data_IF_457240969007
#
_entry.id   IF_457240969007
#
_cell.length_a   1.000
_cell.length_b   1.000
_cell.length_c   1.000
_cell.angle_alpha   90.00
_cell.angle_beta   90.00
_cell.angle_gamma   90.00
#
_symmetry.space_group_name_H-M   'P 1'
#
loop_
_entity.id
_entity.type
_entity.pdbx_description
1 polymer ?
#
# COMPACT_ATOMS: atom_id res chain seq x y z
N UNK A 1 32.56 40.22 6.42
CA UNK A 1 31.39 40.70 7.44
C UNK A 1 30.94 39.17 7.01
N UNK A 2 31.07 37.78 8.34
CA UNK A 2 30.87 36.47 7.90
C UNK A 2 29.60 36.77 8.58
N UNK A 3 28.51 36.02 7.86
CA UNK A 3 27.03 35.66 8.18
C UNK A 3 26.82 34.20 8.98
N UNK A 4 27.39 34.22 9.66
CA UNK A 4 27.18 32.41 10.53
C UNK A 4 25.57 32.12 10.25
N UNK A 5 24.98 30.97 9.27
CA UNK A 5 24.07 30.24 9.57
C UNK A 5 24.09 29.38 10.49
N UNK A 6 22.98 29.74 11.59
CA UNK A 6 22.27 28.97 12.84
C UNK A 6 22.07 27.68 12.22
N UNK A 7 22.84 26.66 12.73
CA UNK A 7 22.92 25.24 12.13
C UNK A 7 21.63 24.43 13.22
N UNK A 8 20.56 24.59 13.17
CA UNK A 8 19.70 24.04 14.38
C UNK A 8 18.70 23.24 13.68
N UNK A 9 19.17 21.84 12.71
CA UNK A 9 18.52 21.20 12.30
C UNK A 9 18.75 20.39 13.51
N UNK A 10 17.15 19.69 14.35
CA UNK A 10 16.33 19.15 15.33
C UNK A 10 16.96 17.16 14.15
N UNK A 11 17.67 16.40 15.07
CA UNK A 11 17.81 15.57 14.85
C UNK A 11 16.54 14.44 15.08
N UNK A 12 15.63 14.30 14.30
CA UNK A 12 14.86 13.33 14.32
C UNK A 12 15.06 11.98 14.72
N UNK A 13 15.94 11.48 15.68
CA UNK A 13 16.16 10.28 16.29
C UNK A 13 15.54 9.58 15.74
N UNK A 14 15.81 8.25 15.64
CA UNK A 14 14.78 6.82 15.21
C UNK A 14 14.12 6.92 16.94
N UNK A 15 12.80 6.77 17.14
CA UNK A 15 12.75 6.47 18.92
C UNK A 15 13.25 5.83 19.49
N UNK A 16 14.13 5.45 20.46
CA UNK A 16 14.20 4.35 21.15
C UNK A 16 13.78 3.26 21.53
N UNK A 17 14.11 1.86 21.52
CA UNK A 17 13.61 0.60 21.66
C UNK A 17 12.31 0.85 22.38
N UNK A 18 12.42 1.19 23.61
CA UNK A 18 11.43 2.21 24.79
C UNK A 18 10.25 2.81 24.82
N UNK A 19 10.51 3.06 23.41
CA UNK A 19 9.16 4.58 22.79
C UNK A 19 8.49 3.76 21.91
N UNK A 20 8.51 2.73 21.38
CA UNK A 20 7.56 2.25 20.35
C UNK A 20 6.53 1.25 20.43
N UNK A 21 5.33 1.81 19.85
CA UNK A 21 3.82 1.35 20.39
C UNK A 21 3.94 0.14 19.98
N UNK A 22 5.13 -0.70 20.04
CA UNK A 22 5.06 -2.47 19.57
C UNK A 22 5.89 -2.73 20.03
N UNK A 23 6.31 -4.41 20.36
CA UNK A 23 7.76 -5.12 20.57
C UNK A 23 7.36 -6.26 19.84
N UNK A 24 8.81 -6.70 19.13
CA UNK A 24 8.84 -8.28 18.87
C UNK A 24 9.04 -9.32 19.66
N UNK A 25 7.95 -10.28 18.91
CA UNK A 25 7.37 -11.61 19.84
C UNK A 25 7.93 -12.88 18.58
N UNK A 26 8.02 -13.93 19.41
CA UNK A 26 7.70 -15.51 18.21
C UNK A 26 6.19 -14.98 18.34
N UNK A 27 6.01 -15.53 17.00
CA UNK A 27 4.83 -15.91 16.95
C UNK A 27 5.02 -17.46 16.30
N UNK A 28 3.45 -18.34 16.86
CA UNK A 28 3.92 -19.46 16.26
C UNK A 28 3.40 -19.77 15.24
N UNK A 29 4.07 -20.69 14.77
CA UNK A 29 3.99 -21.06 12.91
C UNK A 29 4.55 -19.91 12.29
N UNK A 30 4.63 -18.49 11.99
CA UNK A 30 5.15 -17.24 11.65
C UNK A 30 6.79 -17.02 11.91
N UNK A 31 7.26 -17.44 13.05
CA UNK A 31 8.76 -16.70 13.27
C UNK A 31 8.51 -15.57 14.26
N UNK A 32 9.19 -14.20 13.78
CA UNK A 32 9.33 -13.01 14.23
C UNK A 32 7.99 -12.12 14.19
N UNK A 33 7.19 -11.85 14.89
CA UNK A 33 6.15 -10.64 14.42
C UNK A 33 6.12 -9.44 15.82
N UNK A 34 5.52 -8.32 14.64
CA UNK A 34 5.56 -6.97 15.88
C UNK A 34 4.00 -7.17 16.54
N UNK A 35 4.29 -6.83 17.73
CA UNK A 35 2.63 -7.33 18.80
C UNK A 35 2.54 -5.78 19.30
N UNK A 36 1.23 -5.16 19.26
CA UNK A 36 0.95 -3.82 19.59
C UNK A 36 1.51 -3.52 20.74
N UNK A 37 1.61 -2.77 21.48
CA UNK A 37 1.56 -2.58 23.27
C UNK A 37 0.46 -1.31 23.69
N UNK A 38 0.14 -0.53 22.84
CA UNK A 38 -1.33 0.21 22.86
C UNK A 38 -2.12 0.24 21.66
N UNK A 39 -3.59 0.85 21.75
CA UNK A 39 -4.23 1.01 21.10
C UNK A 39 -3.41 2.03 19.92
N UNK A 40 -3.64 1.54 18.40
CA UNK A 40 -3.28 2.33 17.23
C UNK A 40 -4.25 2.11 16.06
N UNK A 41 -4.21 4.08 15.78
CA UNK A 41 -5.16 4.68 14.72
C UNK A 41 -4.80 4.94 13.62
N UNK A 42 -5.67 4.49 12.47
CA UNK A 42 -5.36 4.41 11.34
C UNK A 42 -4.79 5.93 10.57
N UNK A 43 -3.71 5.92 10.03
CA UNK A 43 -2.97 6.77 9.49
C UNK A 43 -1.92 7.12 10.43
N UNK A 44 -1.15 6.39 11.61
CA UNK A 44 -0.07 6.85 12.49
C UNK A 44 0.92 6.01 11.86
N UNK A 45 1.66 6.22 11.58
CA UNK A 45 3.33 6.48 10.95
C UNK A 45 3.84 5.57 12.33
N UNK A 46 4.02 4.49 12.60
CA UNK A 46 4.61 3.46 13.39
C UNK A 46 6.11 3.22 13.07
N UNK A 47 6.71 2.75 12.24
CA UNK A 47 8.05 2.46 11.65
C UNK A 47 8.61 3.43 10.56
N UNK A 48 9.73 4.00 10.75
CA UNK A 48 10.25 4.81 9.59
C UNK A 48 11.92 4.41 9.73
N UNK A 49 11.79 3.31 8.49
CA UNK A 49 13.51 2.84 8.40
C UNK A 49 13.98 3.00 7.18
N UNK A 50 15.20 3.57 7.19
CA UNK A 50 16.62 3.23 5.94
C UNK A 50 16.53 1.99 5.71
N UNK A 51 17.19 1.89 4.46
CA UNK A 51 17.29 0.39 3.95
C UNK A 51 18.90 0.00 4.82
N UNK A 52 19.25 -1.41 4.93
CA UNK A 52 20.16 -1.68 5.36
C UNK A 52 21.07 -1.85 4.26
N UNK A 53 20.75 -2.17 2.92
CA UNK A 53 21.54 -1.62 1.51
C UNK A 53 20.34 -1.93 0.89
N UNK A 54 20.68 -1.95 -1.16
CA UNK A 54 19.84 -1.55 -1.91
C UNK A 54 20.51 -2.72 -2.58
N UNK A 55 19.45 -3.00 -3.36
CA UNK A 55 20.00 -4.16 -4.59
C UNK A 55 20.20 -3.52 -6.45
N UNK A 56 20.87 -2.15 -5.74
CA UNK A 56 20.90 -1.57 -7.03
C UNK A 56 22.53 -1.93 -7.97
N UNK A 57 22.93 -2.01 -6.84
CA UNK A 57 24.50 -2.84 -7.23
C UNK A 57 24.72 -4.46 -7.60
N UNK A 58 23.47 -5.30 -7.72
CA UNK A 58 23.42 -6.05 -8.20
C UNK A 58 22.93 -6.59 -9.22
N UNK A 59 23.78 -6.39 -10.61
CA UNK A 59 23.84 -6.64 -11.79
C UNK A 59 23.97 -7.84 -12.53
N UNK A 60 24.85 -8.19 -11.95
CA UNK A 60 25.38 -9.66 -12.68
C UNK A 60 24.80 -10.71 -12.09
N UNK A 61 24.19 -11.53 -12.71
CA UNK A 61 23.36 -12.70 -12.29
C UNK A 61 24.20 -13.95 -11.42
N UNK A 62 25.43 -13.93 -12.64
CA UNK A 62 26.58 -15.11 -11.79
C UNK A 62 27.49 -14.86 -10.64
N UNK A 63 27.54 -13.20 -10.29
CA UNK A 63 28.39 -12.95 -9.25
C UNK A 63 27.12 -12.37 -7.80
N UNK A 64 26.07 -12.51 -8.07
CA UNK A 64 25.12 -11.87 -6.93
C UNK A 64 25.33 -12.66 -5.10
N UNK A 65 26.18 -13.49 -5.10
CA UNK A 65 26.00 -14.38 -4.09
C UNK A 65 27.44 -13.63 -3.24
N UNK A 66 28.27 -13.44 -4.19
CA UNK A 66 29.56 -12.70 -3.72
C UNK A 66 29.42 -11.76 -3.54
N UNK A 67 28.98 -10.82 -4.09
CA UNK A 67 28.49 -9.19 -3.92
C UNK A 67 27.79 -9.08 -2.80
N UNK A 68 26.62 -9.92 -2.30
CA UNK A 68 26.11 -9.72 -1.72
C UNK A 68 26.54 -10.25 0.13
N UNK A 69 27.87 -10.75 -0.12
CA UNK A 69 28.89 -11.52 0.77
C UNK A 69 29.46 -10.54 0.96
N UNK A 70 30.42 -9.62 0.20
CA UNK A 70 30.90 -8.50 0.48
C UNK A 70 30.23 -7.05 0.62
N UNK A 71 29.02 -7.11 0.42
CA UNK A 71 28.15 -5.84 0.71
C UNK A 71 27.63 -6.04 2.33
N UNK A 72 27.59 -7.73 2.89
CA UNK A 72 27.29 -7.91 4.55
C UNK A 72 28.38 -7.90 5.10
N UNK A 73 29.35 -8.10 4.40
CA UNK A 73 31.06 -8.40 5.25
C UNK A 73 31.40 -6.84 5.76
N UNK A 74 30.97 -5.43 4.86
CA UNK A 74 31.09 -3.84 5.01
C UNK A 74 30.08 -3.53 6.13
N UNK A 75 28.86 -4.20 6.62
CA UNK A 75 28.21 -3.38 6.90
C UNK A 75 28.35 -3.49 8.53
N UNK A 76 28.20 -3.06 9.74
CA UNK A 76 28.70 -2.44 10.56
C UNK A 76 28.31 -4.08 11.85
N UNK A 77 28.94 -4.12 12.58
CA UNK A 77 28.62 -5.88 13.02
C UNK A 77 27.08 -5.89 13.35
N UNK A 78 26.15 -5.03 13.98
CA UNK A 78 25.05 -4.89 14.58
C UNK A 78 24.16 -5.24 13.05
N UNK A 79 24.41 -4.67 12.09
CA UNK A 79 24.15 -4.41 10.66
C UNK A 79 23.83 -5.74 10.33
N UNK A 80 24.72 -6.71 10.26
CA UNK A 80 25.03 -8.18 9.64
C UNK A 80 24.53 -9.19 10.65
N UNK A 81 24.35 -9.17 12.10
CA UNK A 81 23.59 -10.00 12.66
C UNK A 81 22.00 -9.53 12.74
N UNK A 82 21.22 -8.19 12.37
CA UNK A 82 19.98 -8.25 12.10
C UNK A 82 20.04 -8.81 10.43
N UNK A 83 20.70 -8.72 9.53
CA UNK A 83 20.58 -9.22 8.11
C UNK A 83 20.43 -10.75 8.44
N UNK A 84 21.73 -11.47 9.32
CA UNK A 84 21.66 -12.92 8.96
C UNK A 84 20.26 -13.44 9.96
N UNK A 85 19.83 -12.56 10.49
CA UNK A 85 18.89 -13.06 11.40
C UNK A 85 17.31 -13.27 11.19
N UNK A 86 17.38 -12.67 9.71
CA UNK A 86 16.32 -12.16 9.04
C UNK A 86 15.53 -13.92 8.17
N UNK A 87 14.60 -14.11 8.05
CA UNK A 87 13.89 -15.09 7.45
C UNK A 87 14.73 -15.63 6.03
N UNK A 88 14.96 -16.95 6.17
CA UNK A 88 15.63 -17.62 4.92
C UNK A 88 14.82 -18.89 4.39
N UNK A 89 13.56 -18.37 3.15
CA UNK A 89 12.73 -19.64 2.82
C UNK A 89 13.29 -20.92 2.31
N UNK A 90 15.03 -21.11 2.12
CA UNK A 90 15.66 -21.84 1.40
C UNK A 90 17.11 -22.35 2.18
N UNK A 91 16.94 -22.64 3.83
CA UNK A 91 18.21 -22.69 4.49
C UNK A 91 18.94 -24.22 3.89
N UNK A 92 19.88 -24.36 4.50
CA UNK A 92 20.97 -24.86 3.36
C UNK A 92 21.58 -25.06 1.75
N UNK A 93 20.60 -24.31 1.43
CA UNK A 93 21.36 -23.90 0.04
C UNK A 93 22.28 -23.04 -0.39
N UNK A 94 23.27 -23.50 -1.42
CA UNK A 94 24.11 -22.84 -1.82
C UNK A 94 24.32 -20.89 -1.59
N UNK A 95 23.44 -20.85 -1.83
CA UNK A 95 23.16 -19.20 -1.63
C UNK A 95 22.19 -18.19 -0.64
N UNK A 96 22.49 -18.56 0.33
CA UNK A 96 22.15 -18.18 1.63
C UNK A 96 21.97 -17.01 1.32
N UNK A 97 22.36 -15.67 1.05
CA UNK A 97 22.38 -14.29 1.19
C UNK A 97 21.91 -13.83 0.28
N UNK A 98 21.49 -14.51 -1.10
CA UNK A 98 20.01 -14.28 -2.21
C UNK A 98 18.76 -14.97 -1.44
N UNK A 99 18.44 -15.89 -0.90
CA UNK A 99 18.28 -16.33 -0.39
C UNK A 99 16.92 -15.56 0.85
N UNK A 100 17.56 -14.87 1.57
CA UNK A 100 17.61 -14.28 2.68
C UNK A 100 16.59 -12.54 1.89
N UNK A 101 17.58 -12.36 0.69
CA UNK A 101 17.00 -11.07 -0.03
C UNK A 101 15.65 -11.37 -0.19
N UNK A 102 15.59 -12.22 -1.55
CA UNK A 102 14.14 -13.06 -2.21
C UNK A 102 13.24 -13.20 -0.56
N UNK A 103 13.59 -13.12 0.03
CA UNK A 103 12.59 -13.63 1.34
C UNK A 103 11.49 -12.30 2.05
N UNK A 104 12.98 -11.16 1.79
CA UNK A 104 12.74 -10.12 2.93
C UNK A 104 12.86 -8.94 1.80
N UNK A 105 12.60 -8.92 0.56
CA UNK A 105 13.66 -7.49 -0.40
C UNK A 105 11.82 -6.59 -0.33
N UNK A 106 12.21 -5.62 -0.22
CA UNK A 106 10.99 -4.51 -0.39
C UNK A 106 11.12 -3.66 -2.06
N UNK A 107 10.41 -3.47 -2.80
CA UNK A 107 10.38 -2.40 -3.89
C UNK A 107 10.84 -1.18 -3.28
N UNK A 108 11.61 -0.44 -3.74
CA UNK A 108 11.63 0.94 -3.38
C UNK A 108 11.16 1.41 -4.52
N UNK A 109 9.88 1.82 -4.50
CA UNK A 109 8.49 1.98 -5.19
C UNK A 109 7.72 1.24 -6.28
N UNK A 110 6.75 1.82 -6.47
CA UNK A 110 5.82 1.02 -7.61
C UNK A 110 6.59 0.63 -8.61
N UNK A 111 7.20 1.08 -9.63
CA UNK A 111 8.14 0.68 -10.97
C UNK A 111 9.37 0.46 -10.25
N UNK A 112 9.94 0.48 -9.49
CA UNK A 112 10.83 0.11 -8.80
C UNK A 112 11.86 -1.29 -9.54
N UNK A 113 12.67 -1.41 -10.30
CA UNK A 113 13.34 -2.79 -10.55
C UNK A 113 14.53 -2.83 -8.85
N UNK A 114 14.51 -1.87 -8.11
CA UNK A 114 15.70 -1.97 -6.93
C UNK A 114 14.98 -1.93 -5.72
N UNK A 115 15.51 -3.26 -5.47
CA UNK A 115 15.04 -3.53 -3.80
C UNK A 115 15.81 -2.98 -2.64
N UNK A 116 15.11 -3.01 -1.36
CA UNK A 116 15.87 -2.67 -0.13
C UNK A 116 16.04 -3.71 1.24
N UNK A 117 16.58 -3.77 1.75
CA UNK A 117 16.27 -4.86 2.96
C UNK A 117 16.09 -3.72 3.50
N UNK A 118 15.03 -4.38 4.85
CA UNK A 118 14.14 -3.14 5.69
C UNK A 118 14.54 -4.19 7.21
N UNK A 119 15.24 -4.40 8.03
CA UNK A 119 15.37 -5.31 8.94
C UNK A 119 13.92 -5.25 9.53
N UNK A 120 13.62 -4.80 10.38
CA UNK A 120 12.26 -4.05 11.49
C UNK A 120 10.93 -4.60 10.23
N UNK A 121 10.96 -3.97 9.09
CA UNK A 121 9.86 -3.76 8.28
C UNK A 121 9.85 -5.45 8.16
N UNK A 122 10.73 -5.97 7.76
CA UNK A 122 11.02 -7.77 7.20
C UNK A 122 10.26 -8.24 8.58
N UNK A 123 9.70 -8.11 9.66
CA UNK A 123 9.07 -8.48 10.93
C UNK A 123 7.83 -8.67 11.07
N UNK A 124 7.27 -7.83 10.11
CA UNK A 124 5.89 -7.76 9.73
C UNK A 124 5.10 -8.91 8.72
N UNK A 125 4.44 -9.73 9.60
CA UNK A 125 3.79 -10.93 9.12
C UNK A 125 2.56 -10.75 8.10
N UNK A 126 2.68 -11.70 7.27
CA UNK A 126 1.33 -11.43 5.84
C UNK A 126 0.32 -11.77 6.91
N UNK A 127 -0.82 -10.75 6.49
CA UNK A 127 -2.54 -11.37 7.09
C UNK A 127 -3.34 -10.34 5.16
N UNK A 128 -4.03 -11.89 4.67
CA UNK A 128 -4.82 -11.17 3.35
C UNK A 128 -5.40 -9.97 4.20
N UNK A 129 -5.66 -9.68 4.83
CA UNK A 129 -7.00 -8.36 5.58
C UNK A 129 -5.75 -7.59 6.51
N UNK A 130 -4.52 -7.10 5.90
CA UNK A 130 -3.77 -6.57 6.81
C UNK A 130 -4.04 -5.08 7.53
N UNK A 131 -3.81 -5.02 9.07
CA UNK A 131 -3.62 -3.62 9.40
C UNK A 131 -3.39 -2.64 9.25
N UNK A 132 -1.95 -2.86 8.69
CA UNK A 132 -1.01 -1.71 8.30
C UNK A 132 -0.54 -1.99 6.97
N UNK A 133 0.06 -0.86 6.50
CA UNK A 133 0.47 -0.85 4.93
C UNK A 133 1.86 0.22 4.60
N UNK A 134 2.87 -0.59 4.13
CA UNK A 134 4.12 -0.28 3.58
C UNK A 134 4.14 0.53 2.71
N UNK A 135 4.94 2.06 2.59
CA UNK A 135 5.07 2.37 1.58
C UNK A 135 6.64 3.25 1.64
N UNK A 136 7.56 2.64 0.31
CA UNK A 136 8.73 3.82 0.16
C UNK A 136 8.79 5.26 0.18
N UNK A 137 9.13 5.81 0.50
CA UNK A 137 9.50 7.63 0.40
C UNK A 137 10.48 8.03 0.11
N UNK A 138 10.82 8.37 -1.20
CA UNK A 138 11.89 8.62 -1.94
C UNK A 138 12.27 9.50 -1.21
N UNK A 139 11.79 10.72 -1.27
CA UNK A 139 11.99 12.28 -0.58
C UNK A 139 13.34 12.26 0.47
N UNK A 140 12.55 10.95 1.60
CA UNK A 140 13.29 10.85 2.75
C UNK A 140 14.04 9.16 2.33
N UNK A 141 14.06 8.92 1.79
CA UNK A 141 14.82 7.31 1.66
C UNK A 141 14.65 6.45 2.15
N UNK A 142 13.27 5.73 2.96
CA UNK A 142 12.67 5.42 4.08
C UNK A 142 11.67 4.27 3.63
N UNK A 143 11.64 3.69 4.06
CA UNK A 143 10.34 2.29 4.22
C UNK A 143 9.27 3.15 5.48
N UNK A 144 8.68 3.28 5.08
CA UNK A 144 7.44 4.04 5.81
C UNK A 144 6.53 2.69 6.24
N UNK A 145 5.65 2.58 7.32
CA UNK A 145 4.67 1.65 7.61
C UNK A 145 4.12 2.59 8.42
N UNK A 146 2.49 2.30 8.16
CA UNK A 146 1.36 3.33 8.47
C UNK A 146 0.26 1.94 8.71
N UNK A 147 -0.66 2.71 10.21
CA UNK A 147 -1.73 1.57 10.06
C UNK A 147 -2.77 2.11 9.27
N UNK A 148 -3.68 1.39 8.96
CA UNK A 148 -4.59 1.29 8.13
C UNK A 148 -6.14 0.78 8.45
N UNK A 149 -6.07 0.02 9.70
CA UNK A 149 -7.03 -0.42 10.69
C UNK A 149 -6.57 0.27 12.13
N UNK A 150 -7.86 0.41 13.03
CA UNK A 150 -7.70 0.23 14.36
C UNK A 150 -6.52 -0.89 14.87
N UNK A 151 -5.88 -0.90 15.36
CA UNK A 151 -5.32 -2.32 16.15
C UNK A 151 -5.57 -2.02 17.68
N UNK A 152 -5.90 -2.69 18.37
CA UNK A 152 -5.56 -2.87 20.08
C UNK A 152 -4.48 -3.27 20.39
N UNK A 153 -4.48 -3.20 22.11
CA UNK A 153 -3.33 -3.73 22.56
C UNK A 153 -3.24 -5.16 22.59
N UNK A 154 -1.87 -5.86 21.87
CA UNK A 154 -1.60 -7.42 22.15
C UNK A 154 -1.98 -7.95 20.31
N UNK A 155 -2.51 -6.81 19.87
CA UNK A 155 -2.80 -7.40 18.10
C UNK A 155 -1.59 -7.21 17.51
N UNK A 156 -1.13 -8.35 16.43
CA UNK A 156 -0.21 -8.71 15.71
C UNK A 156 -0.19 -7.39 14.33
N UNK A 157 0.61 -6.64 14.20
CA UNK A 157 0.60 -5.42 13.08
C UNK A 157 1.19 -6.22 12.23
N UNK A 158 0.28 -6.49 10.75
CA UNK A 158 0.60 -7.36 9.53
C UNK A 158 0.53 -6.11 8.55
N UNK A 159 1.28 -7.06 7.54
CA UNK A 159 1.14 -6.32 5.95
C UNK A 159 0.21 -7.59 4.98
N UNK A 160 0.38 -6.95 3.64
CA UNK A 160 -0.14 -7.80 2.96
C UNK A 160 1.00 -8.25 2.05
N UNK A 161 1.54 -9.31 1.58
CA UNK A 161 2.65 -9.79 0.94
C UNK A 161 2.29 -9.79 -0.37
N UNK A 162 1.20 -10.04 -0.75
CA UNK A 162 0.63 -10.11 -2.27
C UNK A 162 -0.62 -9.20 -2.38
N UNK A 163 -1.35 -9.35 -3.73
CA UNK A 163 -2.02 -7.99 -4.39
C UNK A 163 -3.49 -8.19 -3.87
N UNK A 164 -4.07 -9.66 -3.23
CA UNK A 164 -4.89 -10.04 -2.75
C UNK A 164 -5.53 -11.28 -4.06
N UNK A 165 -7.49 -10.93 -3.90
CA UNK A 165 -8.05 -11.86 -4.81
C UNK A 165 -8.29 -13.11 -4.07
N UNK A 166 -9.11 -14.09 -4.79
CA UNK A 166 -9.57 -14.95 -3.81
C UNK A 166 -9.20 -16.19 -3.20
N UNK A 167 -9.51 -16.82 -2.16
CA UNK A 167 -8.59 -17.77 -1.02
C UNK A 167 -8.02 -18.87 -1.99
N UNK A 168 -8.19 -19.90 -2.60
CA UNK A 168 -7.61 -20.30 -3.68
C UNK A 168 -6.00 -20.06 -4.12
N UNK A 169 -6.66 -18.52 -5.00
CA UNK A 169 -5.06 -17.81 -5.71
C UNK A 169 -4.58 -17.25 -4.58
N UNK A 170 -4.68 -16.95 -3.43
CA UNK A 170 -3.96 -16.03 -2.24
C UNK A 170 -3.14 -17.20 -1.77
N UNK A 171 -3.73 -18.75 -1.26
CA UNK A 171 -2.84 -19.60 -1.16
C UNK A 171 -2.03 -20.19 -1.58
N UNK A 172 -2.10 -20.45 -3.59
CA UNK A 172 -1.37 -21.12 -4.06
C UNK A 172 -0.01 -19.66 -4.05
N UNK A 173 -0.51 -18.37 -4.45
CA UNK A 173 0.60 -17.51 -4.18
C UNK A 173 1.55 -17.40 -3.22
N UNK A 174 1.06 -17.50 -2.02
CA UNK A 174 1.98 -17.35 -0.52
C UNK A 174 2.54 -18.59 -0.44
N UNK A 175 2.02 -20.44 -0.77
CA UNK A 175 3.02 -21.30 -0.88
C UNK A 175 3.95 -21.03 -1.78
N UNK A 176 3.98 -20.91 -3.38
CA UNK A 176 4.63 -20.47 -3.90
C UNK A 176 5.94 -19.47 -4.04
N UNK A 177 5.40 -18.59 -3.29
CA UNK A 177 6.68 -17.38 -3.01
C UNK A 177 7.44 -17.19 -1.88
N UNK A 178 6.44 -18.03 -0.86
CA UNK A 178 6.20 -17.62 0.43
C UNK A 178 6.26 -19.16 1.55
N UNK A 179 6.26 -20.29 0.61
CA UNK A 179 5.87 -21.51 1.39
C UNK A 179 5.14 -21.84 2.81
N UNK A 180 4.76 -20.88 3.30
CA UNK A 180 3.33 -21.53 3.96
C UNK A 180 2.06 -21.38 3.75
N UNK A 181 1.30 -21.56 4.44
CA UNK A 181 0.09 -21.86 4.23
C UNK A 181 -0.64 -20.66 5.50
N UNK A 182 -1.69 -19.44 4.46
CA UNK A 182 -1.96 -18.74 5.15
C UNK A 182 -3.37 -19.34 6.45
N UNK A 183 -3.05 -18.78 7.62
CA UNK A 183 -4.40 -18.70 8.20
C UNK A 183 -4.66 -17.35 9.25
N UNK A 184 -4.79 -16.67 8.36
CA UNK A 184 -5.56 -15.23 8.83
C UNK A 184 -7.03 -15.72 9.09
N UNK A 185 -8.02 -14.17 9.39
CA UNK A 185 -8.98 -14.33 9.89
C UNK A 185 -9.58 -14.55 8.35
N UNK A 186 -9.20 -14.22 7.63
CA UNK A 186 -10.13 -14.16 6.14
C UNK A 186 -9.79 -15.51 5.52
N UNK A 187 -8.27 -16.42 5.68
CA UNK A 187 -8.42 -18.00 5.11
C UNK A 187 -8.72 -19.08 5.95
N UNK A 188 -9.18 -18.49 7.18
CA UNK A 188 -9.66 -19.16 8.50
C UNK A 188 -10.84 -18.86 8.61
N UNK A 189 -12.11 -18.32 7.57
CA UNK A 189 -13.49 -18.05 7.50
C UNK A 189 -14.23 -19.47 7.35
N UNK A 190 -15.31 -19.95 8.03
CA UNK A 190 -16.14 -20.64 7.78
C UNK A 190 -16.24 -21.23 6.33
N UNK A 191 -16.66 -22.46 5.76
CA UNK A 191 -16.75 -22.88 4.77
C UNK A 191 -17.65 -21.84 3.62
N UNK A 192 -18.66 -21.53 4.38
CA UNK A 192 -20.05 -21.02 3.35
C UNK A 192 -19.77 -19.25 3.48
N UNK A 193 -18.90 -18.75 4.83
CA UNK A 193 -18.30 -17.07 4.78
C UNK A 193 -17.54 -17.30 3.78
N UNK A 194 -16.63 -17.81 3.59
CA UNK A 194 -15.60 -17.86 3.11
C UNK A 194 -15.74 -18.22 1.25
N UNK A 195 -16.62 -18.93 0.64
CA UNK A 195 -16.85 -19.22 -0.09
C UNK A 195 -17.69 -17.55 -0.92
N UNK A 196 -18.75 -17.12 0.27
CA UNK A 196 -19.20 -15.58 -0.38
C UNK A 196 -18.11 -14.50 -0.52
N UNK A 197 -16.88 -14.72 0.43
CA UNK A 197 -15.97 -13.97 0.11
C UNK A 197 -14.66 -13.74 -1.30
N UNK A 198 -14.77 -15.50 -2.02
CA UNK A 198 -14.04 -15.51 -2.80
C UNK A 198 -15.04 -15.27 -3.99
N UNK A 199 -16.43 -14.93 -3.93
CA UNK A 199 -17.38 -14.97 -5.02
C UNK A 199 -17.14 -13.40 -4.90
N UNK A 200 -17.25 -12.82 -3.71
CA UNK A 200 -17.22 -11.21 -4.25
C UNK A 200 -15.39 -10.67 -4.77
N UNK A 201 -14.65 -11.51 -3.88
CA UNK A 201 -13.20 -11.16 -4.83
C UNK A 201 -12.86 -11.61 -5.90
N UNK A 202 -13.24 -12.58 -6.37
CA UNK A 202 -13.72 -13.27 -8.16
C UNK A 202 -14.32 -11.89 -8.55
N UNK A 203 -15.80 -11.62 -8.09
CA UNK A 203 -16.58 -10.40 -8.87
C UNK A 203 -15.34 -8.76 -8.96
N UNK A 204 -14.84 -8.72 -7.98
CA UNK A 204 -13.95 -7.38 -7.70
C UNK A 204 -12.95 -7.30 -9.15
N UNK A 205 -12.58 -8.38 -9.16
CA UNK A 205 -11.30 -9.01 -10.13
C UNK A 205 -12.05 -9.14 -11.72
N UNK A 206 -13.19 -9.09 -11.78
CA UNK A 206 -13.63 -9.11 -13.44
C UNK A 206 -13.92 -7.08 -13.49
N UNK A 207 -14.67 -6.79 -12.36
CA UNK A 207 -14.91 -4.93 -12.35
C UNK A 207 -13.21 -4.57 -12.30
N UNK A 208 -12.16 -4.60 -11.12
CA UNK A 208 -11.03 -4.52 -12.08
C UNK A 208 -10.60 -4.07 -13.14
N UNK A 209 -10.64 -5.18 -14.05
CA UNK A 209 -10.79 -5.22 -15.30
C UNK A 209 -11.22 -4.28 -16.64
N UNK A 210 -12.79 -3.93 -16.06
CA UNK A 210 -13.47 -2.90 -16.72
C UNK A 210 -13.28 -2.01 -16.79
N UNK A 211 -13.00 -1.74 -15.38
CA UNK A 211 -12.48 -0.15 -15.01
C UNK A 211 -11.20 0.34 -15.69
N UNK A 212 -10.35 -0.78 -15.57
CA UNK A 212 -8.96 -0.62 -16.25
C UNK A 212 -8.86 -0.50 -18.02
N UNK A 213 -10.35 -0.75 -18.45
CA UNK A 213 -10.18 -0.99 -19.88
C UNK A 213 -9.81 0.50 -20.37
N UNK A 214 -9.49 0.86 -20.80
CA UNK A 214 -9.20 2.65 -21.65
C UNK A 214 -10.34 3.11 -22.87
N UNK A 215 -10.44 1.62 -23.28
CA UNK A 215 -11.58 1.17 -24.40
C UNK A 215 -12.98 1.96 -23.75
N UNK A 216 -13.21 1.20 -22.55
CA UNK A 216 -14.72 1.21 -21.92
C UNK A 216 -14.60 2.64 -21.04
N UNK A 217 -13.89 3.22 -20.76
CA UNK A 217 -13.56 4.43 -19.97
C UNK A 217 -13.93 5.25 -21.13
N UNK A 218 -13.33 5.02 -22.02
CA UNK A 218 -13.98 6.16 -23.31
C UNK A 218 -15.03 6.12 -23.89
N UNK A 219 -15.60 4.66 -24.26
CA UNK A 219 -17.09 4.86 -24.99
C UNK A 219 -18.08 5.00 -24.14
N UNK A 220 -17.67 3.89 -22.56
CA UNK A 220 -19.16 3.41 -22.28
C UNK A 220 -18.89 3.75 -20.53
N UNK A 221 -18.33 5.68 -19.96
CA UNK A 221 -18.33 5.60 -19.05
C UNK A 221 -18.95 5.61 -17.59
N UNK A 222 -20.10 5.55 -18.05
CA UNK A 222 -21.35 5.41 -17.24
C UNK A 222 -21.12 3.90 -16.49
N UNK A 223 -20.57 2.89 -17.20
CA UNK A 223 -20.94 1.82 -16.91
C UNK A 223 -19.21 1.43 -15.87
N UNK A 224 -18.51 1.91 -16.62
CA UNK A 224 -17.17 2.18 -15.82
C UNK A 224 -17.48 2.95 -14.35
N UNK A 225 -17.63 3.81 -14.67
CA UNK A 225 -18.25 4.36 -13.09
C UNK A 225 -18.96 3.61 -12.06
N UNK A 226 -20.24 2.69 -12.69
CA UNK A 226 -21.28 1.87 -12.22
C UNK A 226 -20.12 0.38 -11.79
N UNK A 227 -19.23 0.09 -12.16
CA UNK A 227 -18.16 -0.90 -11.99
C UNK A 227 -17.69 -0.49 -10.72
N UNK A 228 -16.81 0.75 -10.88
CA UNK A 228 -15.86 1.01 -9.88
C UNK A 228 -17.15 1.55 -8.33
N UNK A 229 -18.16 1.99 -8.73
CA UNK A 229 -19.35 1.78 -7.26
C UNK A 229 -19.30 0.18 -6.76
N UNK A 230 -19.65 -0.41 -7.84
CA UNK A 230 -19.98 -1.69 -7.29
C UNK A 230 -18.47 -2.61 -6.65
N UNK A 231 -17.05 -2.03 -7.26
CA UNK A 231 -16.56 -2.18 -6.29
C UNK A 231 -15.80 -2.13 -5.37
N UNK A 232 -16.25 -0.35 -5.13
CA UNK A 232 -16.22 0.08 -3.93
C UNK A 232 -17.13 -0.69 -2.97
N UNK A 233 -18.30 -0.94 -2.82
CA UNK A 233 -19.17 -1.25 -2.24
C UNK A 233 -18.54 -3.02 -1.79
N UNK A 234 -17.77 -3.75 -2.39
CA UNK A 234 -17.04 -5.06 -2.11
C UNK A 234 -15.90 -4.48 -1.13
N UNK A 235 -15.11 -3.29 -1.37
CA UNK A 235 -14.13 -3.54 -0.20
C UNK A 235 -14.53 -2.71 0.74
N UNK A 236 -15.62 -2.16 0.96
CA UNK A 236 -15.88 -1.83 2.53
C UNK A 236 -16.37 -3.33 3.15
N UNK A 237 -17.47 -3.83 1.91
CA UNK A 237 -18.13 -5.25 2.70
C UNK A 237 -16.91 -6.22 3.33
N UNK A 238 -15.86 -6.42 2.44
CA UNK A 238 -14.78 -7.05 2.09
C UNK A 238 -13.48 -6.32 3.72
N UNK A 239 -13.25 -5.27 4.15
CA UNK A 239 -12.62 -4.63 5.14
C UNK A 239 -11.39 -3.73 4.54
N UNK A 240 -11.37 -3.83 3.01
CA UNK A 240 -10.37 -3.60 1.92
C UNK A 240 -9.93 -1.62 2.27
N UNK A 241 -8.94 -1.62 2.92
CA UNK A 241 -7.97 -0.19 3.32
C UNK A 241 -7.10 0.33 3.29
N UNK A 242 -6.32 -0.81 2.66
CA UNK A 242 -4.96 -0.53 1.86
C UNK A 242 -4.87 0.15 0.11
N UNK A 243 -4.02 0.10 -0.17
CA UNK A 243 -3.47 0.56 -1.63
C UNK A 243 -4.90 0.84 -2.61
N UNK A 244 -5.31 -0.07 -2.42
CA UNK A 244 -6.66 -0.64 -3.45
C UNK A 244 -7.40 0.46 -3.47
N UNK A 245 -7.88 1.00 -2.14
CA UNK A 245 -8.93 1.85 -2.11
C UNK A 245 -8.48 3.27 -2.31
N UNK A 246 -7.67 3.78 -2.40
CA UNK A 246 -7.56 5.16 -3.04
C UNK A 246 -6.98 4.72 -4.40
N UNK A 247 -6.78 3.41 -5.27
CA UNK A 247 -6.36 3.67 -6.52
C UNK A 247 -7.49 3.65 -7.39
N UNK A 248 -8.75 3.04 -6.18
CA UNK A 248 -10.09 2.51 -6.93
C UNK A 248 -11.12 4.23 -7.20
N UNK A 249 -10.77 5.07 -6.43
CA UNK A 249 -11.05 6.83 -6.28
C UNK A 249 -10.29 7.50 -7.08
N UNK A 250 -9.11 7.17 -7.51
CA UNK A 250 -8.33 7.47 -8.67
C UNK A 250 -8.75 7.47 -9.73
N UNK A 251 -9.08 5.88 -10.13
CA UNK A 251 -9.65 5.29 -11.50
C UNK A 251 -10.62 5.99 -11.62
N UNK A 252 -11.97 5.89 -10.79
CA UNK A 252 -13.23 7.02 -11.01
C UNK A 252 -13.27 8.33 -11.08
N UNK A 253 -11.72 9.05 -10.56
CA UNK A 253 -11.31 10.39 -11.04
C UNK A 253 -10.93 10.28 -12.53
N UNK A 254 -10.28 9.40 -12.67
CA UNK A 254 -9.80 9.67 -14.03
C UNK A 254 -11.03 9.46 -14.95
N UNK A 255 -11.86 8.39 -14.85
CA UNK A 255 -13.49 8.34 -15.54
C UNK A 255 -13.71 9.86 -15.94
N UNK A 256 -14.47 10.30 -14.70
CA UNK A 256 -15.21 11.22 -14.58
C UNK A 256 -14.62 12.87 -15.25
N UNK A 257 -13.00 12.85 -15.05
CA UNK A 257 -11.88 13.90 -15.42
C UNK A 257 -12.15 13.85 -16.94
N UNK A 258 -11.95 12.08 -17.48
CA UNK A 258 -11.63 12.62 -19.06
C UNK A 258 -13.19 12.86 -19.56
N UNK A 259 -14.27 13.33 -19.37
CA UNK A 259 -15.80 13.56 -19.94
C UNK A 259 -15.95 15.01 -19.27
N UNK A 260 -14.83 15.69 -18.30
CA UNK A 260 -15.16 17.15 -18.35
C UNK A 260 -15.58 17.35 -17.27
N UNK A 261 -16.31 16.29 -15.85
CA UNK A 261 -16.99 16.30 -14.91
C UNK A 261 -16.26 17.19 -13.58
N UNK A 262 -15.86 18.38 -13.53
CA UNK A 262 -15.27 19.27 -12.60
C UNK A 262 -15.54 18.61 -11.03
N UNK A 263 -17.39 18.80 -10.53
CA UNK A 263 -17.96 18.84 -9.35
C UNK A 263 -17.09 16.99 -8.76
N UNK A 264 -17.36 16.13 -9.35
CA UNK A 264 -16.65 14.93 -9.11
C UNK A 264 -15.65 14.63 -9.34
N UNK A 265 -14.89 14.83 -10.20
CA UNK A 265 -13.62 14.82 -10.36
C UNK A 265 -12.92 15.40 -8.85
N UNK A 266 -12.99 16.55 -8.72
CA UNK A 266 -12.39 17.20 -7.63
C UNK A 266 -12.95 16.33 -6.36
N UNK A 267 -14.19 15.54 -6.15
CA UNK A 267 -14.55 14.96 -5.08
C UNK A 267 -13.72 13.28 -4.97
N UNK A 268 -13.50 12.81 -6.26
CA UNK A 268 -12.93 11.54 -6.05
C UNK A 268 -11.61 11.89 -6.34
N UNK A 269 -10.49 12.92 -6.46
CA UNK A 269 -9.63 13.17 -6.08
C UNK A 269 -9.00 13.61 -4.90
N UNK A 270 -9.85 14.33 -3.92
CA UNK A 270 -10.13 14.08 -2.61
C UNK A 270 -10.24 12.67 -1.79
N UNK A 271 -11.10 12.14 -2.31
CA UNK A 271 -11.63 10.57 -1.59
C UNK A 271 -10.04 10.25 -1.66
N UNK A 272 -9.75 10.35 -3.33
CA UNK A 272 -8.28 9.59 -3.31
C UNK A 272 -7.05 9.59 -2.29
N UNK A 273 -7.24 11.17 -2.25
CA UNK A 273 -6.00 11.89 -1.41
C UNK A 273 -5.98 11.15 0.24
N UNK A 274 -7.32 11.34 0.43
CA UNK A 274 -7.23 11.18 2.22
C UNK A 274 -6.92 9.72 2.39
N UNK A 275 -7.78 8.88 1.64
CA UNK A 275 -7.64 7.73 1.93
C UNK A 275 -6.19 7.23 1.23
N UNK A 276 -5.45 8.08 0.33
CA UNK A 276 -3.59 7.85 0.00
C UNK A 276 -2.61 8.24 1.03
N UNK A 277 -3.53 9.04 2.31
CA UNK A 277 -2.65 9.70 2.90
C UNK A 277 -2.61 8.76 4.55
N UNK A 278 -3.86 8.04 4.56
CA UNK A 278 -3.91 7.20 5.65
C UNK A 278 -2.87 6.17 5.33
N UNK A 279 -2.45 5.33 4.13
CA UNK A 279 -1.65 4.41 3.73
C UNK A 279 -0.15 5.14 3.79
N UNK A 280 0.33 6.53 3.45
CA UNK A 280 1.80 6.34 2.90
C UNK A 280 2.18 8.19 3.72
N UNK A 281 1.05 8.40 4.65
CA UNK A 281 1.43 9.71 5.44
C UNK A 281 0.97 10.84 4.58
N UNK A 282 1.08 12.29 4.90
CA UNK A 282 0.79 13.32 4.36
C UNK A 282 2.03 13.94 3.48
N UNK A 283 2.89 13.60 3.49
CA UNK A 283 4.36 14.00 2.99
C UNK A 283 4.25 12.97 1.72
N UNK A 284 3.82 12.26 1.18
CA UNK A 284 3.61 11.43 0.00
C UNK A 284 4.04 12.12 -0.85
N UNK A 285 4.24 12.17 -2.07
CA UNK A 285 4.05 12.70 -3.49
C UNK A 285 3.30 12.75 -4.12
N UNK A 286 2.76 11.42 -3.70
CA UNK A 286 1.24 11.02 -4.64
C UNK A 286 0.14 11.85 -3.78
N UNK A 287 0.18 11.98 -2.59
CA UNK A 287 -0.88 12.54 -1.53
C UNK A 287 -0.39 14.18 -2.06
N UNK A 288 0.45 14.58 -2.45
CA UNK A 288 1.14 16.22 -2.86
C UNK A 288 0.02 16.65 -3.87
N UNK A 289 0.15 14.93 -5.48
CA UNK A 289 -0.18 15.13 -6.59
C UNK A 289 -1.79 15.19 -6.47
N UNK A 290 -2.39 14.34 -5.69
CA UNK A 290 -3.74 14.23 -5.37
C UNK A 290 -4.58 15.32 -5.00
N UNK A 291 -3.33 16.34 -4.39
CA UNK A 291 -4.02 17.48 -3.66
C UNK A 291 -3.89 18.22 -4.72
N UNK A 292 -3.27 18.85 -5.42
CA UNK A 292 -2.86 19.77 -6.62
C UNK A 292 -4.68 19.13 -7.64
N UNK A 293 -4.49 18.09 -7.80
CA UNK A 293 -5.76 17.44 -8.66
C UNK A 293 -7.46 18.37 -7.94
N UNK A 294 -7.10 18.03 -6.67
CA UNK A 294 -8.08 18.06 -6.13
C UNK A 294 -8.63 19.78 -6.09
N UNK A 295 -7.41 20.31 -6.26
CA UNK A 295 -7.86 22.08 -6.21
C UNK A 295 -8.13 22.36 -7.78
N UNK A 296 -7.13 21.52 -8.60
CA UNK A 296 -7.87 22.03 -10.16
C UNK A 296 -7.66 20.56 -10.92
N UNK A 297 -8.88 19.86 -11.03
CA UNK A 297 -8.78 18.70 -11.82
C UNK A 297 -7.89 19.04 -13.35
N UNK A 298 -8.56 20.14 -13.81
CA UNK A 298 -8.22 20.28 -14.98
C UNK A 298 -6.94 20.21 -15.48
N UNK A 299 -5.78 20.04 -14.21
CA UNK A 299 -4.29 19.80 -14.43
C UNK A 299 -4.07 18.33 -14.70
N UNK A 300 -5.12 17.33 -14.69
CA UNK A 300 -4.94 16.05 -15.16
C UNK A 300 -4.70 16.27 -16.80
N UNK A 301 -3.99 15.76 -17.24
CA UNK A 301 -3.42 15.23 -19.04
C UNK A 301 -5.01 14.53 -19.77
N UNK A 302 -5.32 13.97 -19.19
CA UNK A 302 -6.66 13.66 -20.03
C UNK A 302 -7.42 14.46 -19.72
N UNK A 303 -7.52 15.54 -19.39
CA UNK A 303 -8.97 16.02 -18.70
C UNK A 303 -10.11 16.50 -19.68
N UNK A 304 -11.39 16.24 -20.11
CA UNK A 304 -12.16 16.47 -21.08
C UNK A 304 -11.56 15.99 -22.61
N UNK A 305 -10.25 14.95 -22.89
CA UNK A 305 -10.17 14.13 -24.29
C UNK A 305 -11.30 13.41 -24.49
N UNK A 306 -11.89 12.75 -23.76
CA UNK A 306 -13.23 12.03 -24.28
C UNK A 306 -14.41 13.36 -24.86
N UNK A 307 -13.85 14.38 -24.39
CA UNK A 307 -15.47 14.82 -24.73
C UNK A 307 -15.66 15.58 -23.70
N UNK A 308 -16.50 16.86 -23.87
CA UNK A 308 -17.69 17.61 -22.39
C UNK A 308 -19.16 17.13 -21.86
N UNK A 309 -19.50 15.95 -21.98
CA UNK A 309 -20.64 15.16 -22.16
C UNK A 309 -21.18 15.54 -20.46
N UNK A 310 -20.26 15.31 -19.81
CA UNK A 310 -20.32 15.36 -18.22
C UNK A 310 -20.35 16.92 -17.71
N UNK A 311 -20.00 18.21 -18.66
CA UNK A 311 -19.67 19.42 -18.08
C UNK A 311 -20.48 19.89 -16.91
N UNK A 312 -19.64 20.10 -15.69
CA UNK A 312 -20.04 20.87 -14.92
C UNK A 312 -19.22 21.92 -14.54
N UNK A 313 -19.58 23.07 -14.13
CA UNK A 313 -19.20 24.23 -13.63
C UNK A 313 -19.30 24.00 -12.07
N UNK A 314 -17.85 24.99 -11.25
CA UNK A 314 -17.50 24.33 -10.06
C UNK A 314 -18.42 24.62 -9.00
N UNK A 315 -19.76 25.02 -9.16
CA UNK A 315 -20.76 26.20 -8.39
C UNK A 315 -22.37 25.74 -8.31
N UNK A 316 -22.31 24.74 -9.63
CA UNK A 316 -24.23 24.18 -10.20
C UNK A 316 -24.31 23.10 -9.61
N UNK A 317 -23.27 22.18 -9.23
CA UNK A 317 -23.78 21.11 -9.16
C UNK A 317 -23.50 20.25 -7.86
N UNK A 318 -23.85 21.14 -6.62
CA UNK A 318 -22.72 20.62 -5.62
C UNK A 318 -24.48 20.36 -4.51
N UNK A 319 -24.52 18.79 -3.81
CA UNK A 319 -24.79 18.26 -2.92
C UNK A 319 -24.70 19.52 -1.73
N UNK A 320 -25.73 19.87 -0.71
CA UNK A 320 -25.20 20.36 0.33
C UNK A 320 -24.83 19.41 1.20
N UNK A 321 -25.22 18.44 1.84
CA UNK A 321 -24.19 17.60 2.48
C UNK A 321 -23.24 16.67 1.24
N UNK A 322 -21.68 16.37 2.27
CA UNK A 322 -21.30 15.41 1.48
C UNK A 322 -20.99 13.93 2.17
N UNK A 323 -22.18 13.71 2.75
CA UNK A 323 -22.60 12.45 3.27
C UNK A 323 -23.70 11.98 2.89
N UNK A 324 -24.16 11.00 3.44
CA UNK A 324 -25.76 10.61 3.09
C UNK A 324 -25.77 9.65 1.70
N UNK A 325 -26.75 8.85 1.69
CA UNK A 325 -27.48 8.59 0.23
C UNK A 325 -27.59 9.13 -1.09
N UNK A 326 -28.01 10.69 -0.59
CA UNK A 326 -28.09 11.41 -1.97
C UNK A 326 -26.59 11.41 -2.35
N UNK A 327 -25.49 12.13 -1.68
CA UNK A 327 -24.32 12.11 -2.07
C UNK A 327 -23.94 11.54 -2.18
N UNK A 328 -23.98 10.50 -2.20
CA UNK A 328 -23.67 8.71 -2.87
C UNK A 328 -24.37 8.71 -3.85
N UNK A 329 -25.65 8.76 -4.01
CA UNK A 329 -25.79 8.59 -5.43
C UNK A 329 -25.41 9.55 -6.10
N UNK A 330 -25.42 11.03 -6.07
CA UNK A 330 -24.65 12.24 -7.08
C UNK A 330 -23.04 11.73 -7.12
N UNK A 331 -22.11 11.64 -6.43
CA UNK A 331 -21.03 11.19 -6.74
C UNK A 331 -20.71 9.73 -7.79
N UNK A 332 -21.53 9.06 -7.67
CA UNK A 332 -21.64 7.85 -8.63
C UNK A 332 -22.47 7.87 -9.89
N UNK A 333 -22.76 9.11 -9.84
CA UNK A 333 -24.22 9.35 -11.45
C UNK A 333 -25.20 8.21 -10.99
N UNK A 334 -26.12 8.06 -9.98
CA UNK A 334 -26.78 7.36 -9.62
C UNK A 334 -28.33 7.78 -9.91
#
# INVERSE_FOLDING_TARGET
MSLLFDNSTSSEGTPSPADRPFTLQDIPGKGKGLISTCQLSPGECIISETPLFTTATLTNANTIEQDLRSIIKSLPKDSQRAFLSLHNNFPGSPTPFSNIVRSNGYPLGPSSSIGGIFPLVSRLNHSCLPNAQHAYNERLGKMLVHIIRPILPNEEITLSYIPGGPSPQRQTELKSNFLFTCTCTLCSLPPSEKQKSDQRLTRAATLDQIIGSPKLVYTSPQESLTSAHQLYRIYIEEGISDLRLPRLFYDAFQIVAMHGDFARAREFARLAREARKICEGGESEEVQRLGGLMRDPRKFENWAAAGTRWKTTGGEDRVSSRDGEEFEKWLWRQ
#
